data_IF_234330821906
#
_entry.id   IF_234330821906
#
_cell.length_a   1.000
_cell.length_b   1.000
_cell.length_c   1.000
_cell.angle_alpha   90.00
_cell.angle_beta   90.00
_cell.angle_gamma   90.00
#
_symmetry.space_group_name_H-M   'P 1'
#
loop_
_entity.id
_entity.type
_entity.pdbx_description
1 polymer ?
#
# COMPACT_ATOMS: atom_id res chain seq x y z
N UNK A 1 18.84 0.73 -10.06
CA UNK A 1 19.34 0.17 -8.78
C UNK A 1 20.91 0.65 -7.98
N UNK A 2 20.93 1.23 -6.87
CA UNK A 2 21.91 1.74 -6.10
C UNK A 2 22.64 0.79 -5.68
N UNK A 3 24.04 0.83 -5.61
CA UNK A 3 25.11 -0.35 -5.54
C UNK A 3 25.13 -1.01 -4.67
N UNK A 4 24.50 -0.74 -3.27
CA UNK A 4 24.47 -0.77 -2.05
C UNK A 4 23.27 -1.92 -2.10
N UNK A 5 22.68 -1.13 -2.70
CA UNK A 5 21.01 -2.59 -2.58
C UNK A 5 21.43 -4.16 -3.37
N UNK A 6 22.44 -3.94 -4.68
CA UNK A 6 23.03 -4.59 -5.10
C UNK A 6 23.98 -5.94 -4.35
N UNK A 7 24.60 -5.17 -3.60
CA UNK A 7 25.79 -5.99 -3.21
C UNK A 7 25.08 -6.31 -1.90
N UNK A 8 24.25 -5.85 -1.40
CA UNK A 8 23.70 -6.52 -0.20
C UNK A 8 22.95 -7.48 -0.26
N UNK A 9 22.21 -7.76 -1.36
CA UNK A 9 20.95 -8.55 -2.68
C UNK A 9 22.51 -9.67 -2.34
N UNK A 10 23.16 -9.51 -3.09
CA UNK A 10 24.53 -10.28 -3.51
C UNK A 10 25.14 -10.93 -2.54
N UNK A 11 25.37 -10.34 -1.27
CA UNK A 11 25.67 -10.95 -0.43
C UNK A 11 24.71 -12.08 0.44
N UNK A 12 23.69 -11.10 0.41
CA UNK A 12 22.35 -12.34 1.10
C UNK A 12 22.34 -13.59 0.30
N UNK A 13 22.19 -13.34 -0.59
CA UNK A 13 22.13 -14.72 -1.59
C UNK A 13 23.05 -15.91 -1.53
N UNK A 14 24.33 -15.18 -1.33
CA UNK A 14 25.90 -16.06 -1.31
C UNK A 14 25.99 -16.85 -0.12
N UNK A 15 26.01 -16.10 1.10
CA UNK A 15 26.43 -16.66 2.39
C UNK A 15 25.19 -16.26 3.31
N UNK A 16 24.24 -16.06 3.21
CA UNK A 16 22.85 -15.96 4.30
C UNK A 16 21.48 -16.31 4.42
N UNK A 17 21.28 -16.63 2.73
CA UNK A 17 19.92 -17.25 2.33
C UNK A 17 19.43 -18.27 2.93
N UNK A 18 18.62 -18.10 3.56
CA UNK A 18 17.95 -19.50 4.52
C UNK A 18 15.99 -18.77 4.44
N UNK A 19 15.79 -19.82 5.10
CA UNK A 19 14.04 -19.77 5.31
C UNK A 19 14.10 -18.69 6.32
N UNK A 20 12.67 -17.92 6.39
CA UNK A 20 12.35 -16.88 7.52
C UNK A 20 11.67 -17.85 8.53
N UNK A 21 11.65 -17.30 9.47
CA UNK A 21 10.44 -17.60 11.08
C UNK A 21 10.33 -19.13 10.93
N UNK A 22 10.90 -20.04 10.26
CA UNK A 22 10.62 -21.64 10.57
C UNK A 22 11.52 -22.50 10.69
N UNK A 23 12.75 -22.42 11.17
CA UNK A 23 13.79 -23.04 10.85
C UNK A 23 14.09 -22.76 12.25
N UNK A 24 15.74 -23.88 12.95
CA UNK A 24 15.93 -23.71 14.25
C UNK A 24 17.31 -23.68 13.69
N UNK A 25 18.24 -23.67 12.58
CA UNK A 25 19.40 -23.71 12.60
C UNK A 25 19.99 -22.06 12.17
N UNK A 26 21.16 -21.72 12.47
CA UNK A 26 22.28 -20.55 12.34
C UNK A 26 21.40 -19.70 11.19
N UNK A 27 21.72 -20.06 10.27
CA UNK A 27 21.34 -19.49 8.79
C UNK A 27 19.87 -19.29 8.82
N UNK A 28 18.98 -19.44 9.76
CA UNK A 28 17.60 -19.48 9.41
C UNK A 28 17.51 -18.24 10.82
N UNK A 29 17.75 -18.36 11.94
CA UNK A 29 18.45 -17.84 12.62
C UNK A 29 17.95 -16.09 12.28
N UNK A 30 19.43 -15.85 11.70
CA UNK A 30 20.38 -14.64 11.39
C UNK A 30 19.06 -14.33 9.90
N UNK A 31 18.69 -15.12 9.22
CA UNK A 31 17.72 -14.18 8.08
C UNK A 31 16.64 -13.67 8.55
N UNK A 32 16.01 -14.28 9.82
CA UNK A 32 14.90 -14.07 10.77
C UNK A 32 15.61 -12.80 11.08
N UNK A 33 16.22 -12.15 11.90
CA UNK A 33 16.63 -11.53 12.54
C UNK A 33 17.13 -10.31 11.46
N UNK A 34 17.45 -10.33 10.68
CA UNK A 34 17.93 -9.60 9.43
C UNK A 34 16.35 -9.10 8.65
N UNK A 35 15.58 -9.99 8.77
CA UNK A 35 13.89 -9.46 8.14
C UNK A 35 13.00 -8.46 9.38
N UNK A 36 13.50 -9.34 10.49
CA UNK A 36 12.72 -8.34 11.50
C UNK A 36 13.17 -6.90 11.58
N UNK A 37 14.56 -6.97 11.63
CA UNK A 37 15.47 -5.73 12.05
C UNK A 37 14.77 -4.57 10.56
N UNK A 38 14.84 -5.33 9.58
CA UNK A 38 14.32 -4.38 8.54
C UNK A 38 13.27 -3.78 8.69
N UNK A 39 12.13 -4.72 9.20
CA UNK A 39 10.59 -3.81 9.32
C UNK A 39 11.18 -2.89 9.79
N UNK A 40 11.77 -3.35 11.60
CA UNK A 40 11.60 -2.28 12.24
C UNK A 40 12.12 -0.88 12.01
N UNK A 41 13.29 -1.32 10.74
CA UNK A 41 13.66 0.29 10.41
C UNK A 41 12.82 0.76 9.49
N UNK A 42 12.39 0.37 8.87
CA UNK A 42 10.58 1.14 8.25
C UNK A 42 9.50 1.46 9.01
N UNK A 43 8.99 0.70 10.23
CA UNK A 43 8.47 0.82 11.34
C UNK A 43 9.03 2.63 11.69
N UNK A 44 10.10 2.79 11.97
CA UNK A 44 10.63 4.17 12.63
C UNK A 44 10.63 4.75 11.37
N UNK A 45 11.34 4.69 10.63
CA UNK A 45 11.06 5.54 8.99
C UNK A 45 9.54 6.49 8.93
N UNK A 46 8.83 5.65 8.87
CA UNK A 46 7.44 6.09 8.69
C UNK A 46 6.95 6.53 9.62
N UNK A 47 7.05 6.43 10.86
CA UNK A 47 6.69 6.94 12.07
C UNK A 47 5.45 5.87 12.35
N UNK A 48 5.58 4.41 12.21
CA UNK A 48 4.14 3.65 12.90
C UNK A 48 4.55 3.15 14.05
N UNK A 49 3.06 3.48 14.42
CA UNK A 49 3.28 2.62 16.45
C UNK A 49 3.65 1.65 16.27
N UNK A 50 3.51 0.36 15.42
CA UNK A 50 3.96 -0.56 15.68
C UNK A 50 4.67 -1.52 14.52
N UNK A 51 5.55 -2.34 14.52
CA UNK A 51 6.17 -2.99 13.31
C UNK A 51 5.14 -3.62 12.68
N UNK A 52 3.93 -4.61 13.38
CA UNK A 52 2.85 -5.22 12.95
C UNK A 52 2.32 -4.53 11.87
N UNK A 53 2.34 -3.00 11.68
CA UNK A 53 1.38 -2.12 10.87
C UNK A 53 2.49 -1.92 9.72
N UNK A 54 3.63 -2.78 9.35
CA UNK A 54 4.56 -2.63 8.07
C UNK A 54 4.18 -3.98 7.55
N UNK A 55 3.47 -4.07 6.44
CA UNK A 55 3.06 -4.90 5.26
C UNK A 55 4.28 -5.28 4.28
N UNK A 56 4.74 -5.96 4.02
CA UNK A 56 6.03 -5.80 2.97
C UNK A 56 5.12 -5.98 1.49
N UNK A 57 5.35 -5.76 0.58
CA UNK A 57 4.54 -6.55 -0.65
C UNK A 57 5.60 -6.45 -2.18
N UNK A 58 5.16 -7.19 -3.50
CA UNK A 58 6.02 -6.58 -4.52
C UNK A 58 6.17 -5.30 -4.56
N UNK A 59 4.99 -5.12 -4.83
CA UNK A 59 4.84 -3.65 -5.22
C UNK A 59 3.60 -2.91 -4.98
N UNK A 60 3.28 -1.89 -5.52
CA UNK A 60 2.17 -0.81 -5.27
C UNK A 60 0.76 -1.39 -5.69
N UNK A 61 0.83 -2.48 -6.58
CA UNK A 61 -0.05 -2.65 -7.08
C UNK A 61 -0.75 -4.00 -6.38
N UNK A 62 0.22 -4.71 -5.77
CA UNK A 62 -0.23 -5.82 -4.73
C UNK A 62 -0.82 -5.50 -3.50
N UNK A 63 -0.18 -4.20 -2.97
CA UNK A 63 -0.71 -3.57 -1.45
C UNK A 63 -2.10 -2.76 -1.63
N UNK A 64 -2.03 -1.93 -3.19
CA UNK A 64 -3.61 -1.33 -3.07
C UNK A 64 -4.91 -2.45 -3.49
N UNK A 65 -4.30 -3.60 -4.13
CA UNK A 65 -5.19 -4.42 -3.89
C UNK A 65 -5.61 -5.10 -2.26
N UNK A 66 -4.41 -5.78 -1.31
CA UNK A 66 -4.58 -6.20 -0.62
C UNK A 66 -5.59 -5.55 0.74
N UNK A 67 -5.30 -3.66 0.18
CA UNK A 67 -6.15 -2.80 1.22
C UNK A 67 -7.69 -3.19 0.66
N UNK A 68 -7.72 -2.70 -0.83
CA UNK A 68 -9.06 -2.85 -1.26
C UNK A 68 -9.98 -3.86 -1.21
N UNK A 69 -9.04 -5.28 -0.99
CA UNK A 69 -10.58 -6.25 -0.67
C UNK A 69 -9.98 -6.57 1.09
N UNK A 70 -9.23 -6.31 1.60
CA UNK A 70 -9.30 -6.76 3.04
C UNK A 70 -9.88 -5.54 3.96
N UNK A 71 -10.03 -4.24 2.87
CA UNK A 71 -10.81 -3.13 3.55
C UNK A 71 -11.96 -3.13 3.40
N UNK A 72 -12.24 -3.50 1.82
CA UNK A 72 -13.71 -3.39 1.30
C UNK A 72 -14.67 -4.82 2.44
N UNK A 73 -14.23 -5.54 3.05
CA UNK A 73 -14.59 -7.40 3.62
C UNK A 73 -15.12 -6.35 5.08
N UNK A 74 -14.31 -5.84 5.62
CA UNK A 74 -14.44 -5.07 7.55
C UNK A 74 -15.43 -3.99 7.26
N UNK A 75 -14.88 -3.09 5.92
CA UNK A 75 -15.65 -1.86 6.60
C UNK A 75 -16.74 -0.80 5.54
N UNK A 76 -16.87 -1.55 4.13
CA UNK A 76 -17.49 -0.94 2.97
C UNK A 76 -18.53 -1.62 2.95
N UNK A 77 -19.98 -0.99 2.74
CA UNK A 77 -21.16 -1.83 2.45
C UNK A 77 -21.45 -0.84 0.93
N UNK A 78 -22.53 -1.92 0.50
CA UNK A 78 -23.42 -0.96 -0.82
C UNK A 78 -23.46 0.64 -0.67
N UNK A 79 -23.36 1.49 -1.54
CA UNK A 79 -23.67 2.89 -1.65
C UNK A 79 -22.31 3.45 -0.63
N UNK A 80 -21.32 2.83 0.22
CA UNK A 80 -20.33 3.90 0.50
C UNK A 80 -19.27 4.36 -0.39
N UNK A 81 -18.58 5.20 -0.07
CA UNK A 81 -18.17 6.23 -1.16
C UNK A 81 -16.44 6.23 -0.90
N UNK A 82 -15.65 6.05 -2.00
CA UNK A 82 -14.37 6.43 -2.51
C UNK A 82 -13.75 7.20 -3.36
N UNK A 83 -12.83 8.37 -2.56
CA UNK A 83 -12.86 9.24 -3.47
C UNK A 83 -11.18 8.96 -3.86
N UNK A 84 -11.38 9.77 -5.49
CA UNK A 84 -10.05 9.31 -6.42
C UNK A 84 -9.39 10.42 -6.82
N UNK A 85 -8.47 10.57 -7.66
CA UNK A 85 -8.39 11.87 -8.34
C UNK A 85 -8.29 11.40 -10.08
N UNK A 86 -8.77 12.03 -11.04
CA UNK A 86 -8.54 12.22 -11.89
C UNK A 86 -7.36 11.22 -12.97
N UNK A 87 -6.33 11.72 -12.18
CA UNK A 87 -4.94 11.50 -12.49
C UNK A 87 -3.85 10.35 -11.84
N UNK A 88 -5.06 9.31 -11.46
CA UNK A 88 -4.78 7.99 -10.84
C UNK A 88 -3.84 6.73 -11.65
N UNK A 89 -3.18 6.57 -11.16
CA UNK A 89 -1.98 5.24 -11.97
C UNK A 89 -3.15 4.53 -11.86
N UNK A 90 -3.23 3.06 -13.01
CA UNK A 90 -4.29 2.06 -13.01
C UNK A 90 -4.29 0.94 -11.83
N UNK A 91 -3.11 0.76 -11.27
CA UNK A 91 -2.85 0.13 -10.32
C UNK A 91 -4.30 0.91 -8.89
N UNK A 92 -4.30 2.11 -8.97
CA UNK A 92 -4.93 2.50 -8.18
C UNK A 92 -6.23 3.08 -8.35
N UNK A 93 -6.44 2.70 -9.49
CA UNK A 93 -7.80 2.72 -10.40
C UNK A 93 -8.43 1.25 -10.38
N UNK A 94 -7.83 0.21 -10.82
CA UNK A 94 -8.97 -0.69 -11.32
C UNK A 94 -9.48 -1.64 -9.91
N UNK A 95 -8.70 -2.12 -8.64
CA UNK A 95 -8.93 -2.78 -7.63
C UNK A 95 -10.60 -1.81 -7.08
N UNK A 96 -10.60 -0.11 -7.56
CA UNK A 96 -11.54 0.63 -7.05
C UNK A 96 -12.81 0.22 -7.66
N UNK A 97 -12.59 0.11 -9.24
CA UNK A 97 -13.75 0.16 -10.26
C UNK A 97 -13.96 -1.18 -9.93
N UNK A 98 -13.22 -2.61 -9.38
CA UNK A 98 -13.35 -3.89 -9.06
C UNK A 98 -15.00 -3.82 -7.76
N UNK A 99 -14.72 -3.10 -7.18
CA UNK A 99 -15.81 -2.90 -5.75
C UNK A 99 -16.44 -2.04 -6.33
N UNK A 100 -17.02 -1.01 -7.03
CA UNK A 100 -18.11 -0.29 -7.34
C UNK A 100 -18.76 -1.46 -8.74
N UNK A 101 -18.10 -2.69 -9.20
CA UNK A 101 -18.67 -3.28 -10.42
C UNK A 101 -19.58 -4.44 -9.69
N UNK A 102 -19.09 -4.76 -9.00
CA UNK A 102 -19.06 -6.29 -8.11
C UNK A 102 -20.03 -5.96 -6.48
N UNK A 103 -19.72 -4.77 -5.79
CA UNK A 103 -20.54 -4.80 -4.64
C UNK A 103 -21.31 -3.40 -3.96
N UNK A 104 -21.00 -2.75 -5.37
CA UNK A 104 -22.58 -1.00 -5.48
C UNK A 104 -21.30 -0.04 -4.92
N UNK A 105 -19.80 -0.15 -4.59
CA UNK A 105 -19.15 1.13 -3.99
C UNK A 105 -19.18 2.26 -4.83
N UNK A 106 -19.34 3.49 -4.44
CA UNK A 106 -19.26 5.26 -5.38
C UNK A 106 -18.12 5.26 -5.45
N UNK A 107 -17.81 5.26 -6.87
CA UNK A 107 -16.44 6.33 -6.87
C UNK A 107 -16.56 7.76 -7.28
N UNK A 108 -15.91 8.46 -6.58
CA UNK A 108 -16.06 9.79 -6.76
C UNK A 108 -14.51 10.23 -7.14
N UNK A 109 -14.60 11.22 -8.00
CA UNK A 109 -13.06 12.03 -8.50
C UNK A 109 -13.04 13.38 -8.33
N UNK A 110 -11.43 13.68 -7.82
CA UNK A 110 -11.07 15.11 -7.25
C UNK A 110 -10.71 15.42 -8.88
N UNK A 111 -11.24 16.77 -9.51
CA UNK A 111 -10.45 17.55 -10.43
C UNK A 111 -8.96 17.78 -10.00
N UNK A 112 -8.63 18.21 -11.92
CA UNK A 112 -7.56 18.55 -11.60
C UNK A 112 -6.93 20.09 -12.36
N UNK A 113 -6.45 21.00 -11.73
CA UNK A 113 -6.05 22.29 -12.81
C UNK A 113 -5.15 22.28 -13.75
N UNK A 114 -4.69 23.11 -14.93
CA UNK A 114 -4.28 23.15 -16.11
C UNK A 114 -2.57 22.65 -15.61
N UNK A 115 -2.27 23.21 -14.74
CA UNK A 115 -0.85 22.62 -14.24
C UNK A 115 -0.79 20.74 -13.14
N UNK A 116 -2.08 20.62 -13.26
CA UNK A 116 -1.86 18.79 -12.96
C UNK A 116 -2.36 19.10 -11.04
N UNK A 117 -2.54 19.93 -10.34
CA UNK A 117 -2.44 19.99 -9.40
C UNK A 117 -4.02 19.91 -8.96
N UNK A 118 -3.96 18.89 -7.76
CA UNK A 118 -5.44 18.84 -6.91
C UNK A 118 -6.44 19.70 -7.21
N UNK A 119 -7.94 19.96 -7.15
CA UNK A 119 -9.03 20.67 -6.63
C UNK A 119 -9.10 21.12 -5.52
N UNK A 120 -8.90 21.12 -4.28
CA UNK A 120 -9.61 21.29 -3.00
C UNK A 120 -10.64 21.67 -2.61
N UNK A 121 -10.78 22.79 -3.30
CA UNK A 121 -12.37 22.92 -3.15
C UNK A 121 -13.25 21.88 -3.63
N UNK A 122 -12.65 21.63 -4.93
CA UNK A 122 -13.80 20.00 -5.32
C UNK A 122 -13.41 19.36 -4.51
N UNK A 123 -13.11 18.95 -4.25
CA UNK A 123 -12.70 17.63 -3.42
C UNK A 123 -13.24 17.62 -2.21
N UNK A 124 -13.76 19.13 -0.99
CA UNK A 124 -14.27 19.26 -0.20
C UNK A 124 -15.29 18.98 -0.67
N UNK A 125 -16.15 19.23 -1.84
CA UNK A 125 -17.51 19.39 -2.30
C UNK A 125 -17.71 17.61 -2.14
N UNK A 126 -17.36 16.69 -2.71
CA UNK A 126 -17.08 15.15 -2.72
C UNK A 126 -17.01 14.84 -1.46
N UNK A 127 -16.62 15.31 -0.43
CA UNK A 127 -16.83 14.12 0.99
C UNK A 127 -18.37 14.65 1.91
N UNK A 128 -18.77 13.21 1.56
CA UNK A 128 -20.31 13.16 3.00
C UNK A 128 -19.81 12.41 3.41
N UNK A 129 -20.92 12.00 4.52
CA UNK A 129 -21.16 10.98 5.38
C UNK A 129 -20.75 9.66 5.48
N UNK A 130 -20.92 9.30 3.48
CA UNK A 130 -20.52 7.91 3.32
C UNK A 130 -19.07 7.86 2.50
N UNK A 131 -18.58 9.19 2.61
CA UNK A 131 -16.80 8.85 2.40
C UNK A 131 -16.26 7.92 3.15
N UNK A 132 -15.51 6.80 2.52
CA UNK A 132 -14.87 6.30 4.15
C UNK A 132 -13.47 5.65 3.67
N UNK A 133 -13.26 6.13 2.21
CA UNK A 133 -11.85 6.26 1.95
C UNK A 133 -11.28 7.55 0.94
N UNK A 134 -9.77 7.74 0.69
CA UNK A 134 -9.38 8.63 -0.30
C UNK A 134 -8.08 7.73 -0.82
N UNK A 135 -7.89 7.75 -1.79
CA UNK A 135 -7.26 6.71 -2.60
C UNK A 135 -6.30 8.13 -3.66
N UNK A 136 -5.83 8.32 -3.38
CA UNK A 136 -5.14 9.64 -4.19
C UNK A 136 -3.46 9.42 -4.24
N UNK A 137 -2.63 9.39 -5.90
CA UNK A 137 -1.23 9.38 -5.64
C UNK A 137 -0.76 10.84 -5.26
N UNK A 138 0.30 10.66 -4.42
CA UNK A 138 1.16 11.82 -3.92
C UNK A 138 1.80 12.34 -5.38
N UNK A 139 2.97 11.74 -6.20
CA UNK A 139 3.74 12.37 -6.91
C UNK A 139 3.38 11.48 -8.75
#
# INVERSE_FOLDING_TARGET
MPSVVINELSDFYSSHYSNVSRGVHTLCVEATFKYEDARKKVQKFLNANSENEIIFTKNATESINLIAQSYYQRYLKTGDEIILSVMEHHSNLLPWYFLRDNYGIVLKFINIDGDGNLNLDHFETLITKKTKLVAVTHL
#
